data_IF_067386020221
#
_entry.id   IF_067386020221
#
_cell.length_a   1.000
_cell.length_b   1.000
_cell.length_c   1.000
_cell.angle_alpha   90.00
_cell.angle_beta   90.00
_cell.angle_gamma   90.00
#
_symmetry.space_group_name_H-M   'P 1'
#
loop_
_entity.id
_entity.type
_entity.pdbx_description
1 polymer ?
#
# COMPACT_ATOMS: atom_id res chain seq x y z
N UNK A 1 -14.37 7.19 -24.92
CA UNK A 1 -14.63 5.43 -25.88
C UNK A 1 -12.77 5.33 -25.77
N UNK A 2 -12.45 4.21 -26.13
CA UNK A 2 -12.50 2.79 -25.11
C UNK A 2 -12.27 3.41 -23.58
N UNK A 3 -13.40 1.95 -22.65
CA UNK A 3 -12.59 1.34 -21.54
C UNK A 3 -11.82 0.19 -21.80
N UNK A 4 -10.90 0.04 -20.88
CA UNK A 4 -9.98 -1.25 -20.62
C UNK A 4 -11.16 -2.13 -19.59
N UNK A 5 -11.61 -3.00 -20.33
CA UNK A 5 -12.34 -4.16 -20.10
C UNK A 5 -11.60 -5.28 -18.88
N UNK A 6 -11.76 -5.13 -17.18
CA UNK A 6 -10.47 -5.89 -16.40
C UNK A 6 -11.41 -7.52 -16.85
N UNK A 7 -10.96 -8.45 -17.63
CA UNK A 7 -11.31 -9.95 -17.57
C UNK A 7 -10.54 -10.31 -16.09
N UNK A 8 -11.84 -11.34 -15.70
CA UNK A 8 -10.87 -12.22 -14.62
C UNK A 8 -9.70 -12.59 -14.54
N UNK A 9 -9.07 -11.91 -13.29
CA UNK A 9 -7.63 -12.27 -12.75
C UNK A 9 -6.96 -13.33 -12.94
N UNK A 10 -6.53 -13.69 -14.32
CA UNK A 10 -5.50 -14.86 -14.79
C UNK A 10 -4.02 -14.52 -14.87
N UNK A 11 -3.50 -13.24 -14.86
CA UNK A 11 -2.71 -12.35 -14.61
C UNK A 11 -2.61 -11.62 -13.14
N UNK A 12 -1.49 -12.57 -12.61
CA UNK A 12 -1.17 -12.16 -10.82
C UNK A 12 -0.73 -10.51 -10.92
N UNK A 13 -1.69 -9.99 -9.49
CA UNK A 13 -1.56 -8.79 -9.49
C UNK A 13 0.21 -7.88 -9.82
N UNK A 14 0.86 -9.01 -9.29
CA UNK A 14 2.27 -8.30 -8.99
C UNK A 14 2.95 -7.80 -11.17
N UNK A 15 2.35 -8.95 -12.06
CA UNK A 15 2.54 -8.76 -13.08
C UNK A 15 1.82 -7.37 -13.64
N UNK A 16 0.69 -7.18 -13.38
CA UNK A 16 -0.31 -6.00 -13.77
C UNK A 16 0.68 -4.55 -13.27
N UNK A 17 1.01 -4.52 -11.95
CA UNK A 17 2.03 -3.56 -11.68
C UNK A 17 3.01 -3.41 -12.07
N UNK A 18 3.90 -4.45 -12.11
CA UNK A 18 5.61 -4.53 -13.30
C UNK A 18 5.24 -3.70 -14.57
N UNK A 19 4.27 -4.88 -15.11
CA UNK A 19 4.12 -4.10 -16.77
C UNK A 19 3.60 -2.59 -16.79
N UNK A 20 2.92 -1.90 -15.91
CA UNK A 20 2.43 -0.34 -15.83
C UNK A 20 3.95 -0.04 -15.70
N UNK A 21 4.29 -0.31 -14.97
CA UNK A 21 5.89 0.13 -14.45
C UNK A 21 7.03 0.22 -15.56
N UNK A 22 6.80 -0.92 -16.40
CA UNK A 22 8.10 -1.44 -17.59
C UNK A 22 7.44 -0.73 -19.02
N UNK A 23 5.97 -0.27 -19.02
CA UNK A 23 5.29 0.11 -20.10
C UNK A 23 6.10 2.07 -20.66
N UNK A 24 7.00 2.27 -20.03
CA UNK A 24 8.36 3.61 -20.81
C UNK A 24 9.11 3.03 -21.42
N UNK A 25 8.82 2.37 -22.55
CA UNK A 25 9.57 2.62 -23.75
C UNK A 25 11.25 1.94 -23.94
N UNK A 26 11.12 0.48 -24.40
CA UNK A 26 11.91 0.28 -25.32
C UNK A 26 13.59 0.06 -25.06
N UNK A 27 13.66 -0.95 -25.03
CA UNK A 27 15.56 -1.50 -25.12
C UNK A 27 14.97 -3.22 -24.91
N UNK A 28 15.94 -3.76 -25.46
CA UNK A 28 16.38 -5.36 -26.21
C UNK A 28 15.80 -6.33 -25.01
N UNK A 29 14.16 -6.91 -25.01
CA UNK A 29 13.75 -7.62 -23.61
C UNK A 29 14.91 -8.47 -22.77
N UNK A 30 15.36 -9.22 -22.85
CA UNK A 30 16.42 -10.07 -22.09
C UNK A 30 17.64 -9.38 -21.24
N UNK A 31 18.42 -8.33 -22.07
CA UNK A 31 19.42 -7.61 -21.35
C UNK A 31 18.85 -6.60 -20.67
N UNK A 32 18.34 -5.36 -21.22
CA UNK A 32 17.78 -4.65 -20.85
C UNK A 32 17.10 -4.77 -19.50
N UNK A 33 16.27 -5.85 -19.55
CA UNK A 33 16.06 -7.05 -17.85
C UNK A 33 16.62 -6.99 -17.02
N UNK A 34 17.86 -7.59 -17.10
CA UNK A 34 19.56 -7.62 -16.38
C UNK A 34 20.07 -6.63 -16.06
N UNK A 35 19.80 -5.74 -16.95
CA UNK A 35 20.34 -4.28 -16.90
C UNK A 35 19.61 -3.54 -15.64
N UNK A 36 18.51 -3.79 -16.06
CA UNK A 36 17.69 -2.84 -15.15
C UNK A 36 17.26 -3.21 -13.82
N UNK A 37 17.54 -4.48 -13.74
CA UNK A 37 17.41 -5.17 -12.01
C UNK A 37 18.62 -5.00 -11.53
N UNK A 38 19.42 -5.13 -12.56
CA UNK A 38 21.00 -4.65 -11.69
C UNK A 38 21.28 -3.14 -11.29
N UNK A 39 20.38 -2.22 -12.19
CA UNK A 39 20.43 -0.72 -12.22
C UNK A 39 19.30 -0.62 -11.12
N UNK A 40 18.46 -1.17 -10.71
CA UNK A 40 17.26 -0.84 -9.49
C UNK A 40 18.33 -1.02 -8.58
N UNK A 41 19.04 -2.07 -8.12
CA UNK A 41 19.77 -2.83 -6.81
C UNK A 41 20.30 -0.91 -6.86
N UNK A 42 21.66 -1.37 -7.97
CA UNK A 42 22.77 0.14 -7.31
C UNK A 42 22.22 1.51 -7.50
N UNK A 43 21.20 2.35 -8.65
CA UNK A 43 20.97 3.20 -8.36
C UNK A 43 19.63 3.34 -6.98
N UNK A 44 19.01 2.00 -6.19
CA UNK A 44 18.45 2.00 -5.41
C UNK A 44 19.56 2.31 -4.36
N UNK A 45 20.60 1.61 -4.28
CA UNK A 45 21.58 1.97 -3.10
C UNK A 45 22.56 3.31 -3.23
N UNK A 46 22.66 3.89 -4.59
CA UNK A 46 22.76 5.49 -4.75
C UNK A 46 21.90 6.19 -3.78
N UNK A 47 20.86 6.40 -4.54
CA UNK A 47 19.54 7.12 -3.94
C UNK A 47 19.34 7.24 -2.57
N UNK A 48 19.27 5.87 -1.91
CA UNK A 48 19.24 5.43 -0.58
C UNK A 48 20.56 5.70 0.12
N UNK A 49 21.68 5.90 -0.81
CA UNK A 49 22.69 6.30 0.54
C UNK A 49 22.39 8.15 0.40
N UNK A 50 22.53 8.70 -0.63
CA UNK A 50 22.21 10.25 -0.50
C UNK A 50 20.93 10.81 -0.02
N UNK A 51 19.82 10.32 -0.28
CA UNK A 51 18.86 10.25 1.07
C UNK A 51 18.91 10.40 2.51
N UNK A 52 19.91 8.97 2.65
CA UNK A 52 19.43 8.55 3.52
C UNK A 52 20.51 8.69 4.64
N UNK A 53 21.91 8.83 3.91
CA UNK A 53 23.14 10.07 4.67
C UNK A 53 23.03 11.53 5.23
N UNK A 54 21.97 12.11 4.53
CA UNK A 54 22.22 13.50 4.57
C UNK A 54 20.56 13.69 4.80
N UNK A 55 20.00 12.79 6.03
CA UNK A 55 19.17 12.66 6.70
C UNK A 55 18.46 14.18 7.35
N UNK A 56 19.65 14.88 8.30
CA UNK A 56 19.31 15.56 8.66
C UNK A 56 19.82 16.89 8.03
N UNK A 57 20.07 16.94 6.68
CA UNK A 57 20.17 18.42 5.67
C UNK A 57 18.78 18.01 5.06
N UNK A 58 18.33 17.06 4.73
CA UNK A 58 17.01 16.88 4.40
C UNK A 58 15.87 17.69 5.37
N UNK A 59 15.99 16.94 6.48
CA UNK A 59 15.26 17.38 7.55
C UNK A 59 15.15 18.63 7.80
N UNK A 60 16.26 19.48 7.46
CA UNK A 60 16.33 20.59 8.01
C UNK A 60 16.14 21.66 7.16
N UNK A 61 16.04 21.33 5.75
CA UNK A 61 15.83 21.94 4.74
C UNK A 61 14.70 22.13 4.49
N UNK A 62 13.36 20.62 4.72
CA UNK A 62 11.83 20.61 5.09
C UNK A 62 11.68 21.75 6.01
N UNK A 63 12.15 22.03 7.19
CA UNK A 63 12.01 22.60 8.47
C UNK A 63 12.10 24.02 7.61
N UNK A 64 12.89 24.58 7.19
CA UNK A 64 12.86 25.81 6.17
C UNK A 64 12.07 26.02 5.32
N UNK A 65 11.84 25.06 4.33
CA UNK A 65 10.35 25.26 3.44
C UNK A 65 9.67 25.35 3.96
N UNK A 66 8.99 24.66 4.89
CA UNK A 66 7.76 23.95 5.39
C UNK A 66 7.20 24.93 6.41
N UNK A 67 8.09 25.91 7.23
CA UNK A 67 8.06 26.56 8.43
C UNK A 67 7.56 26.25 9.13
N UNK A 68 7.61 24.81 9.59
CA UNK A 68 6.90 23.82 10.49
C UNK A 68 7.99 23.90 11.69
N UNK A 69 7.80 23.68 12.92
CA UNK A 69 8.19 23.18 13.90
C UNK A 69 9.14 21.75 13.72
N UNK A 70 8.29 21.02 13.33
CA UNK A 70 8.44 19.34 12.78
C UNK A 70 8.08 18.88 11.26
N UNK A 71 9.11 17.80 11.45
CA UNK A 71 8.86 17.11 10.01
C UNK A 71 8.13 15.69 9.84
N UNK A 72 7.14 15.59 9.25
CA UNK A 72 6.09 14.57 8.97
C UNK A 72 6.90 13.45 9.08
N UNK A 73 6.14 12.70 10.23
CA UNK A 73 6.72 10.85 10.31
C UNK A 73 7.14 10.45 9.18
N UNK A 74 6.61 10.37 8.16
CA UNK A 74 6.34 9.67 6.69
C UNK A 74 7.59 10.23 6.27
N UNK A 75 8.54 11.50 6.35
CA UNK A 75 9.34 12.17 5.57
C UNK A 75 10.76 11.53 6.47
N UNK A 76 10.26 11.57 7.95
CA UNK A 76 11.51 10.96 8.70
C UNK A 76 11.74 9.84 8.83
N UNK A 77 10.75 8.86 8.54
CA UNK A 77 10.99 7.81 8.56
C UNK A 77 11.63 7.35 6.89
N UNK A 78 11.51 7.88 5.75
CA UNK A 78 11.72 7.55 4.81
C UNK A 78 13.23 8.23 4.47
N UNK A 79 13.69 8.62 5.16
CA UNK A 79 14.66 9.51 5.34
C UNK A 79 15.69 8.70 5.87
N UNK A 80 15.36 7.90 7.06
CA UNK A 80 16.45 7.06 7.97
C UNK A 80 16.41 5.76 7.96
N UNK A 81 15.70 5.64 6.34
CA UNK A 81 15.86 3.59 6.08
C UNK A 81 16.90 3.39 5.61
N UNK A 82 17.14 2.01 5.88
CA UNK A 82 18.56 1.66 5.09
C UNK A 82 18.16 0.99 3.73
N UNK A 83 19.33 1.11 2.45
CA UNK A 83 18.53 0.33 1.49
C UNK A 83 18.50 -0.98 1.26
N UNK A 84 18.88 -1.77 2.40
CA UNK A 84 18.20 -2.93 2.67
C UNK A 84 16.69 -3.09 3.04
N UNK A 85 16.57 -2.13 4.31
CA UNK A 85 15.00 -2.13 4.53
C UNK A 85 14.42 -2.20 3.11
N UNK A 86 14.40 -0.34 2.65
CA UNK A 86 14.15 -0.14 1.41
C UNK A 86 13.43 -1.50 0.39
N UNK A 87 14.60 -2.09 0.06
CA UNK A 87 14.70 -3.49 -0.57
C UNK A 87 13.68 -4.64 -0.92
N UNK A 88 13.86 -4.65 0.32
CA UNK A 88 12.69 -5.62 1.64
C UNK A 88 11.31 -5.23 1.53
N UNK A 89 11.11 -4.13 1.57
CA UNK A 89 9.80 -3.28 1.84
C UNK A 89 9.52 -3.71 0.65
N UNK A 90 10.17 -3.17 -0.38
CA UNK A 90 9.42 -3.41 -1.84
C UNK A 90 9.28 -4.84 -2.35
N UNK A 91 10.56 -5.92 -2.17
CA UNK A 91 10.50 -7.51 -2.94
C UNK A 91 9.36 -8.09 -2.07
N UNK A 92 9.14 -7.68 -0.31
CA UNK A 92 8.72 -8.62 0.57
C UNK A 92 7.20 -8.34 0.78
N UNK A 93 6.78 -6.60 1.34
CA UNK A 93 5.56 -6.13 0.97
C UNK A 93 4.72 -6.08 -0.01
N UNK A 94 5.42 -4.66 -0.74
CA UNK A 94 5.00 -4.56 -1.95
C UNK A 94 4.31 -5.35 -3.10
N UNK A 95 5.62 -6.75 -3.74
CA UNK A 95 5.57 -7.28 -4.46
C UNK A 95 5.00 -9.00 -3.59
N UNK A 96 5.99 -8.97 -2.73
CA UNK A 96 5.32 -9.80 -1.90
C UNK A 96 3.89 -10.17 -1.43
N UNK A 97 3.24 -9.46 -1.12
CA UNK A 97 2.09 -8.87 -0.32
C UNK A 97 1.26 -9.06 -1.65
N UNK A 98 1.33 -8.50 -2.49
CA UNK A 98 0.31 -8.33 -4.00
C UNK A 98 0.00 -9.84 -4.11
N UNK A 99 1.51 -10.92 -3.95
CA UNK A 99 1.26 -12.58 -4.55
C UNK A 99 0.20 -12.80 -3.32
N UNK A 100 0.50 -12.29 -2.08
CA UNK A 100 -0.02 -13.60 -1.17
C UNK A 100 -1.40 -13.32 -0.73
N UNK A 101 -1.79 -12.18 -1.27
CA UNK A 101 -3.24 -11.03 -0.89
C UNK A 101 -4.33 -11.93 -1.36
N UNK A 102 -4.50 -12.61 -2.49
CA UNK A 102 -5.86 -13.85 -2.62
C UNK A 102 -6.10 -14.76 -1.62
N UNK A 103 -4.74 -15.25 -1.61
CA UNK A 103 -4.51 -16.37 -0.43
C UNK A 103 -4.42 -16.43 0.81
N UNK A 104 -4.50 -15.34 1.63
CA UNK A 104 -4.60 -14.45 2.56
C UNK A 104 -6.47 -14.26 3.01
N UNK A 105 -7.06 -13.64 1.45
CA UNK A 105 -8.55 -13.58 1.49
C UNK A 105 -8.97 -14.73 1.81
N UNK A 106 -8.65 -15.67 0.80
CA UNK A 106 -9.43 -16.91 1.20
C UNK A 106 -9.29 -17.53 2.53
N UNK A 107 -8.23 -17.58 3.27
CA UNK A 107 -7.62 -17.89 4.57
C UNK A 107 -8.65 -17.25 5.34
N UNK A 108 -8.98 -15.93 5.55
CA UNK A 108 -9.74 -15.24 6.17
C UNK A 108 -11.33 -15.55 5.97
N UNK A 109 -11.78 -15.82 4.86
CA UNK A 109 -13.14 -16.51 4.55
C UNK A 109 -13.29 -17.77 4.51
N UNK A 110 -12.29 -18.56 5.09
CA UNK A 110 -12.14 -19.98 5.74
C UNK A 110 -12.30 -19.97 7.00
N UNK A 111 -11.84 -18.71 7.40
CA UNK A 111 -11.79 -18.67 8.77
C UNK A 111 -13.02 -18.46 9.58
N UNK A 112 -13.91 -17.71 8.84
CA UNK A 112 -15.10 -17.11 9.16
C UNK A 112 -14.88 -15.81 10.28
N UNK A 113 -14.14 -15.42 10.19
CA UNK A 113 -13.56 -14.05 11.26
C UNK A 113 -14.37 -12.91 10.53
N UNK A 114 -14.80 -11.99 11.64
CA UNK A 114 -15.14 -10.74 11.53
C UNK A 114 -14.21 -9.93 10.85
N UNK A 115 -13.96 -9.58 9.27
CA UNK A 115 -13.45 -8.64 8.99
C UNK A 115 -14.41 -6.89 8.52
N UNK A 116 -13.15 -5.99 8.68
CA UNK A 116 -13.85 -4.87 8.48
C UNK A 116 -12.69 -4.13 7.19
N UNK A 117 -13.02 -3.59 6.23
CA UNK A 117 -12.47 -2.73 5.45
C UNK A 117 -12.76 -1.21 5.24
N UNK A 118 -11.38 -0.85 5.77
CA UNK A 118 -11.90 1.28 5.71
C UNK A 118 -11.15 1.56 4.68
N UNK A 119 -11.78 2.13 3.93
CA UNK A 119 -11.25 2.71 2.68
C UNK A 119 -11.54 3.99 2.12
N UNK A 120 -10.92 5.16 1.68
CA UNK A 120 -11.03 6.40 1.16
C UNK A 120 -11.45 6.57 -0.47
N UNK A 121 -13.04 7.25 -0.30
CA UNK A 121 -13.52 7.09 -2.05
C UNK A 121 -12.46 7.95 -2.42
N UNK A 122 -11.54 8.93 -2.04
CA UNK A 122 -10.46 9.71 -3.01
C UNK A 122 -9.29 8.99 -3.01
N UNK A 123 -8.89 7.85 -2.73
CA UNK A 123 -7.99 7.02 -2.80
C UNK A 123 -7.35 6.46 -4.09
N UNK A 124 -6.15 6.99 -4.83
CA UNK A 124 -5.81 7.45 -6.40
C UNK A 124 -4.73 5.76 -6.08
N UNK A 125 -4.20 5.63 -4.99
CA UNK A 125 -3.31 4.03 -5.31
C UNK A 125 -4.00 3.10 -5.16
N UNK A 126 -5.16 2.62 -4.19
CA UNK A 126 -6.31 1.66 -4.53
C UNK A 126 -7.35 1.67 -4.72
N UNK A 127 -7.74 1.58 -6.21
CA UNK A 127 -9.11 2.33 -6.70
C UNK A 127 -10.73 1.88 -5.87
N UNK A 128 -11.43 2.52 -5.35
CA UNK A 128 -12.81 2.37 -4.45
C UNK A 128 -13.27 0.67 -5.34
N UNK A 129 -13.18 0.62 -6.35
CA UNK A 129 -13.53 -0.58 -7.03
C UNK A 129 -13.42 -1.84 -6.30
N UNK A 130 -11.99 -1.24 -6.36
CA UNK A 130 -11.13 -3.09 -5.77
C UNK A 130 -11.97 -3.20 -3.67
N UNK A 131 -12.29 -2.62 -3.31
CA UNK A 131 -12.69 -2.62 -2.17
C UNK A 131 -13.90 -3.24 -2.49
N UNK A 132 -14.66 -2.44 -2.92
CA UNK A 132 -16.62 -2.23 -2.87
C UNK A 132 -16.85 -3.85 -4.38
N UNK A 133 -15.91 -4.49 -5.22
CA UNK A 133 -16.08 -5.02 -5.78
C UNK A 133 -15.23 -6.58 -5.47
N UNK A 134 -13.98 -6.50 -5.69
CA UNK A 134 -13.12 -7.39 -5.79
C UNK A 134 -12.83 -8.04 -4.05
N UNK A 135 -13.25 -7.20 -2.95
CA UNK A 135 -12.61 -7.88 -2.01
C UNK A 135 -14.16 -7.96 -1.62
N UNK A 136 -15.19 -7.18 -1.69
CA UNK A 136 -16.67 -8.23 -1.37
C UNK A 136 -16.92 -9.33 -2.27
N UNK A 137 -16.11 -9.84 -3.49
CA UNK A 137 -16.71 -10.66 -3.89
C UNK A 137 -15.83 -11.94 -3.25
N UNK A 138 -15.00 -11.85 -2.38
CA UNK A 138 -13.88 -12.79 -1.78
C UNK A 138 -14.52 -12.74 -0.22
N UNK A 139 -14.86 -11.70 0.45
CA UNK A 139 -15.64 -11.83 1.20
C UNK A 139 -16.63 -11.12 1.67
N UNK A 140 -17.78 -11.49 1.35
CA UNK A 140 -19.13 -11.31 0.69
C UNK A 140 -19.76 -10.70 2.88
N UNK A 141 -18.94 -11.29 3.77
CA UNK A 141 -19.56 -10.69 4.93
C UNK A 141 -18.34 -9.26 5.65
N UNK A 142 -17.66 -9.49 4.61
CA UNK A 142 -16.53 -7.90 5.20
C UNK A 142 -17.66 -6.66 5.38
N UNK A 143 -17.22 -6.04 6.29
CA UNK A 143 -18.14 -4.71 6.80
C UNK A 143 -16.65 -3.78 5.79
N UNK A 144 -17.55 -2.91 4.81
CA UNK A 144 -17.27 -2.05 4.04
C UNK A 144 -17.65 -0.81 4.62
N UNK A 145 -16.52 0.10 5.29
CA UNK A 145 -16.34 1.58 5.50
C UNK A 145 -15.98 2.57 4.71
N UNK A 146 -16.53 3.20 3.79
CA UNK A 146 -15.96 4.15 2.63
C UNK A 146 -15.78 5.75 3.56
N UNK A 147 -14.93 6.19 3.36
CA UNK A 147 -14.77 7.43 4.41
C UNK A 147 -14.65 8.46 2.96
N UNK A 148 -15.49 9.41 2.91
CA UNK A 148 -15.31 10.49 2.17
C UNK A 148 -14.97 11.62 2.10
N UNK A 149 -13.87 12.23 1.21
CA UNK A 149 -12.83 13.12 0.41
C UNK A 149 -11.56 12.60 1.06
N UNK A 150 -11.16 11.21 1.40
CA UNK A 150 -10.23 10.80 1.98
C UNK A 150 -9.32 10.06 0.79
N UNK A 151 -8.05 10.17 0.83
CA UNK A 151 -7.16 9.23 0.04
C UNK A 151 -6.42 7.85 0.90
N UNK A 152 -5.23 7.64 0.34
CA UNK A 152 -4.53 6.36 0.62
C UNK A 152 -4.12 6.89 2.39
N UNK A 153 -3.58 8.09 2.45
CA UNK A 153 -3.12 8.75 3.54
C UNK A 153 -3.91 8.50 4.52
N UNK A 154 -4.66 10.20 3.94
CA UNK A 154 -5.55 10.78 4.90
C UNK A 154 -7.01 9.59 5.68
N UNK A 155 -7.07 8.35 5.00
CA UNK A 155 -7.91 7.58 5.88
C UNK A 155 -7.49 7.36 6.95
N UNK A 156 -6.27 7.19 7.32
CA UNK A 156 -5.75 7.09 8.31
C UNK A 156 -5.22 8.45 9.73
N UNK A 157 -4.41 9.22 8.61
CA UNK A 157 -3.35 10.05 8.99
C UNK A 157 -4.45 11.51 9.26
N UNK A 158 -4.31 12.30 10.52
CA UNK A 158 -5.20 13.09 10.95
C UNK A 158 -7.01 12.81 11.18
N UNK A 159 -7.28 11.14 11.13
CA UNK A 159 -8.31 10.50 11.62
C UNK A 159 -8.16 9.30 13.05
N UNK A 160 -6.69 9.46 13.50
CA UNK A 160 -6.35 9.01 14.15
C UNK A 160 -7.04 8.10 15.79
N UNK A 161 -7.01 9.08 16.11
CA UNK A 161 -8.63 9.32 17.36
C UNK A 161 -10.18 8.59 16.98
N UNK A 162 -10.44 8.89 15.32
CA UNK A 162 -12.01 8.56 15.22
C UNK A 162 -11.65 6.83 14.84
N UNK A 163 -10.50 6.78 13.88
CA UNK A 163 -10.23 5.67 13.42
C UNK A 163 -10.20 4.42 14.95
N UNK A 164 -9.00 4.93 15.65
CA UNK A 164 -9.36 3.89 17.37
C UNK A 164 -10.42 3.82 17.96
N UNK A 165 -11.53 4.77 17.95
CA UNK A 165 -13.09 4.81 18.31
C UNK A 165 -13.37 3.49 17.46
N UNK A 166 -13.37 4.21 15.83
CA UNK A 166 -14.42 2.82 15.57
C UNK A 166 -13.46 1.51 15.46
N UNK A 167 -12.09 1.80 15.43
CA UNK A 167 -11.52 0.13 15.92
C UNK A 167 -12.62 -0.51 16.93
N UNK A 168 -11.92 -0.14 18.15
CA UNK A 168 -12.85 -0.17 19.55
C UNK A 168 -14.25 -0.93 19.59
N UNK A 169 -14.63 0.42 18.81
CA UNK A 169 -16.46 -0.26 18.31
C UNK A 169 -16.41 -1.57 17.93
N UNK A 170 -16.08 -1.74 16.57
CA UNK A 170 -15.96 -2.98 16.30
C UNK A 170 -15.41 -4.36 16.93
N UNK A 171 -14.51 -3.96 17.58
CA UNK A 171 -13.72 -5.35 18.24
C UNK A 171 -14.47 -6.02 19.37
N UNK A 172 -15.09 -5.02 20.31
CA UNK A 172 -15.79 -4.86 21.56
C UNK A 172 -17.56 -5.67 21.08
N UNK A 173 -17.84 -5.18 19.61
CA UNK A 173 -18.96 -5.75 19.02
C UNK A 173 -18.77 -7.31 18.34
N UNK A 174 -17.11 -7.59 18.24
CA UNK A 174 -16.90 -8.71 17.67
C UNK A 174 -17.17 -9.92 19.13
N UNK A 175 -16.53 -9.30 19.96
CA UNK A 175 -16.49 -10.02 21.45
C UNK A 175 -17.66 -10.24 21.58
N UNK A 176 -18.73 -9.55 21.28
CA UNK A 176 -19.89 -9.85 22.02
C UNK A 176 -21.02 -11.10 21.34
N UNK A 177 -20.61 -10.83 19.80
CA UNK A 177 -20.97 -11.69 19.12
C UNK A 177 -19.99 -13.33 19.06
N UNK A 178 -19.20 -13.25 19.18
CA UNK A 178 -18.39 -14.60 19.89
C UNK A 178 -18.94 -15.40 21.31
N UNK A 179 -19.38 -14.55 22.12
CA UNK A 179 -19.81 -15.06 23.32
C UNK A 179 -21.12 -15.61 23.27
N UNK A 180 -22.15 -15.42 21.81
CA UNK A 180 -23.69 -15.41 21.83
C UNK A 180 -23.75 -16.62 20.61
N UNK A 181 -22.81 -17.42 20.50
CA UNK A 181 -22.64 -18.68 19.35
C UNK A 181 -21.92 -19.90 20.26
#
# INVERSE_FOLDING_TARGET
WLQPYFLPCEERASQVALRRLAEKKLWPPLLFGSAVMSWYEHIGRTICFVVCKNHRFWEWLIKILTRTSGVDIVVRDLTRHTHHSAWHTMHNVICGGARAQDRNLEALAAAGVPVRVVHGDADQVVPVECSSRHLKSKLPHAELRIVGGRDHRTVVFGREEELAQELRAFWSGCEKAGCAG
#
